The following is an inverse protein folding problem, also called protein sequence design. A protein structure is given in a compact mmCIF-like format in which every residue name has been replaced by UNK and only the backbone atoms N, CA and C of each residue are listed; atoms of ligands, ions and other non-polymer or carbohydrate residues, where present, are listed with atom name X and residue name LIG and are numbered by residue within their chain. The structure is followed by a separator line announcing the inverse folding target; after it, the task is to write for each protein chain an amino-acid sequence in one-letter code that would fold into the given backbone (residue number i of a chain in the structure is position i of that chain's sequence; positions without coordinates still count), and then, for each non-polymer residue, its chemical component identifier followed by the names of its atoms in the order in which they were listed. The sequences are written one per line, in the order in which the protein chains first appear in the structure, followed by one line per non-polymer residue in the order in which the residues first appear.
data_IF_772362704627
#
_entry.id   IF_772362704627
#
_cell.length_a   1.000
_cell.length_b   1.000
_cell.length_c   1.000
_cell.angle_alpha   90.00
_cell.angle_beta   90.00
_cell.angle_gamma   90.00
#
_symmetry.space_group_name_H-M   'P 1'
#
loop_
_entity.id
_entity.type
_entity.pdbx_description
1 polymer ?
#
# COMPACT_ATOMS: atom_id res chain seq x y z
N UNK A 1 20.20 -7.75 8.54
CA UNK A 1 19.05 -7.80 8.24
C UNK A 1 18.57 -6.88 7.83
N UNK A 2 17.93 -6.73 6.99
CA UNK A 2 17.04 -5.39 6.16
C UNK A 2 15.79 -5.22 6.78
N UNK A 3 15.69 -3.89 7.27
CA UNK A 3 14.13 -3.46 7.68
C UNK A 3 13.64 -2.87 6.18
N UNK A 4 12.75 -3.80 5.46
CA UNK A 4 11.90 -3.59 4.72
C UNK A 4 10.36 -3.24 5.14
N UNK A 5 9.96 -2.95 6.61
CA UNK A 5 8.53 -3.15 6.88
C UNK A 5 9.04 -1.02 6.61
N UNK A 6 9.88 -0.79 7.22
CA UNK A 6 9.94 0.92 6.80
C UNK A 6 9.27 1.10 5.59
N UNK A 7 9.74 0.93 5.05
CA UNK A 7 9.19 1.24 3.30
C UNK A 7 7.52 1.14 3.40
N UNK A 8 7.11 0.20 3.69
CA UNK A 8 5.40 0.37 3.68
C UNK A 8 4.91 0.99 4.42
N UNK A 9 3.90 1.64 3.38
CA UNK A 9 2.99 2.73 4.08
C UNK A 9 2.13 3.07 4.46
N UNK A 10 1.50 1.94 3.43
CA UNK A 10 -0.19 1.46 3.47
C UNK A 10 -0.44 0.08 3.44
N UNK A 11 -1.76 -0.21 4.34
CA UNK A 11 -2.30 -1.59 3.91
C UNK A 11 -3.24 -1.61 3.51
N UNK A 12 -3.64 -2.34 2.62
CA UNK A 12 -5.23 -2.19 2.10
C UNK A 12 -6.30 -3.33 1.68
N UNK A 13 -7.06 -3.62 2.54
CA UNK A 13 -7.69 -4.95 1.11
C UNK A 13 -7.95 -4.79 0.14
N UNK A 14 -8.21 -5.64 -1.11
CA UNK A 14 -8.51 -5.64 -1.93
C UNK A 14 -9.77 -4.94 -2.56
N UNK A 15 -10.69 -5.07 -1.62
CA UNK A 15 -11.87 -4.35 -2.07
C UNK A 15 -11.61 -2.83 -2.26
N UNK A 16 -10.51 -2.21 -1.69
CA UNK A 16 -9.99 -0.74 -1.70
C UNK A 16 -8.87 -0.73 -3.08
N UNK A 17 -9.00 -1.36 -4.04
CA UNK A 17 -7.42 -1.43 -5.18
C UNK A 17 -7.80 -0.05 -5.33
N UNK A 18 -8.49 0.71 -5.74
CA UNK A 18 -8.84 2.46 -6.32
C UNK A 18 -8.16 3.34 -5.51
N UNK A 19 -7.95 3.17 -4.33
CA UNK A 19 -7.60 3.91 -3.62
C UNK A 19 -5.70 3.62 -3.07
N UNK A 20 -5.38 2.79 -3.14
CA UNK A 20 -4.40 2.39 -3.55
C UNK A 20 -3.50 3.21 -4.72
N UNK A 21 -4.00 2.97 -5.82
CA UNK A 21 -4.07 3.76 -6.64
C UNK A 21 -3.88 5.72 -6.58
N UNK A 22 -5.47 5.75 -6.25
CA UNK A 22 -5.20 7.29 -5.50
C UNK A 22 -4.10 7.71 -4.78
N UNK A 23 -3.28 6.87 -4.03
CA UNK A 23 -2.47 7.46 -3.32
C UNK A 23 -1.09 7.37 -3.85
N UNK A 24 -1.06 6.60 -4.73
CA UNK A 24 0.07 6.43 -5.97
C UNK A 24 0.01 7.79 -6.61
N UNK A 25 -0.93 7.84 -7.27
CA UNK A 25 -1.05 9.39 -8.02
C UNK A 25 -0.70 10.59 -7.41
N UNK A 26 -1.21 10.46 -6.01
CA UNK A 26 -1.04 11.93 -5.38
C UNK A 26 0.32 11.68 -4.74
N UNK A 27 1.01 10.85 -4.70
CA UNK A 27 2.05 10.56 -4.01
C UNK A 27 2.58 10.71 -3.01
N UNK A 28 1.25 9.85 -2.15
CA UNK A 28 1.18 10.40 -0.54
C UNK A 28 1.78 8.74 0.41
N UNK A 29 2.22 8.14 -0.41
CA UNK A 29 3.15 6.79 -0.20
C UNK A 29 4.14 6.46 -0.95
N UNK A 30 4.82 5.50 -0.51
CA UNK A 30 6.51 4.67 -0.60
C UNK A 30 5.84 3.34 -1.33
N UNK A 31 5.46 2.58 -0.46
CA UNK A 31 4.82 1.55 -0.62
C UNK A 31 3.20 0.80 -0.54
N UNK A 32 2.43 0.44 -0.96
CA UNK A 32 1.39 0.05 -0.73
C UNK A 32 0.99 -1.34 -0.77
N UNK A 33 0.74 -2.13 0.58
CA UNK A 33 0.68 -4.08 -0.04
C UNK A 33 -0.86 -3.69 0.00
N UNK A 34 -1.74 -4.40 -1.07
CA UNK A 34 -2.74 -4.96 -1.57
C UNK A 34 -3.28 -6.14 -0.35
N UNK A 35 -4.01 -6.96 0.33
CA UNK A 35 -4.32 -7.88 0.94
C UNK A 35 -5.27 -8.47 0.35
N UNK A 36 -5.21 -9.70 -0.23
CA UNK A 36 -5.99 -10.30 -1.17
C UNK A 36 -6.95 -11.17 -0.54
N UNK A 37 -6.51 -11.42 0.88
CA UNK A 37 -7.65 -12.24 1.87
C UNK A 37 -8.41 -10.98 2.66
N UNK A 38 -9.57 -11.35 2.11
CA UNK A 38 -11.44 -10.65 2.67
C UNK A 38 -12.13 -11.72 2.42
#
# INVERSE_FOLDING_TARGET
QLELEKFITHQLPFSEINKAFDLMLKGEGLRCIVNMEG
#
